data_IF_150598262322
#
_entry.id   IF_150598262322
#
_cell.length_a   1.000
_cell.length_b   1.000
_cell.length_c   1.000
_cell.angle_alpha   90.00
_cell.angle_beta   90.00
_cell.angle_gamma   90.00
#
_symmetry.space_group_name_H-M   'P 1'
#
loop_
_entity.id
_entity.type
_entity.pdbx_description
1 polymer ?
#
# COMPACT_ATOMS: atom_id res chain seq x y z
N UNK A 1 -0.33 19.20 -17.45
CA UNK A 1 -1.13 19.58 -16.04
C UNK A 1 0.83 19.95 -15.57
N UNK A 2 0.79 20.44 -14.75
CA UNK A 2 2.18 21.07 -14.16
C UNK A 2 1.94 20.17 -12.53
N UNK A 3 3.05 19.24 -12.98
CA UNK A 3 3.64 18.14 -11.40
C UNK A 3 4.66 18.54 -10.73
N UNK A 4 4.47 18.68 -9.16
CA UNK A 4 5.42 18.58 -8.49
C UNK A 4 6.22 17.87 -7.69
N UNK A 5 7.25 17.02 -8.23
CA UNK A 5 7.39 15.97 -7.59
C UNK A 5 8.74 15.84 -6.37
N UNK A 6 8.21 16.09 -5.32
CA UNK A 6 9.20 15.48 -3.98
C UNK A 6 9.99 14.51 -3.77
N UNK A 7 11.16 14.66 -4.43
CA UNK A 7 11.94 13.49 -4.36
C UNK A 7 12.46 13.24 -5.10
N UNK A 8 13.65 12.92 -5.88
CA UNK A 8 14.39 12.69 -7.26
C UNK A 8 15.19 11.51 -6.87
N UNK A 9 14.86 10.52 -6.23
CA UNK A 9 15.19 9.10 -6.28
C UNK A 9 15.12 8.34 -7.21
N UNK A 10 15.29 7.26 -7.13
CA UNK A 10 14.57 6.22 -8.62
C UNK A 10 13.63 6.08 -9.22
N UNK A 11 12.63 6.08 -7.85
CA UNK A 11 10.84 6.42 -7.95
C UNK A 11 10.73 7.51 -8.55
N UNK A 12 10.96 8.90 -8.31
CA UNK A 12 10.52 10.10 -8.60
C UNK A 12 11.17 10.64 -9.99
N UNK A 13 12.06 10.05 -10.37
CA UNK A 13 12.79 10.52 -11.87
C UNK A 13 11.46 9.28 -12.38
N UNK A 14 11.69 8.03 -12.30
CA UNK A 14 10.58 6.87 -12.96
C UNK A 14 9.50 7.88 -13.27
N UNK A 15 8.60 8.35 -12.61
CA UNK A 15 7.38 9.16 -12.21
C UNK A 15 7.20 10.14 -13.48
N UNK A 16 8.21 11.11 -13.35
CA UNK A 16 8.35 12.08 -14.25
C UNK A 16 9.13 11.66 -15.22
N UNK A 17 9.76 10.56 -15.86
CA UNK A 17 9.85 10.28 -17.07
C UNK A 17 8.37 9.79 -17.74
N UNK A 18 7.40 9.39 -17.35
CA UNK A 18 6.22 8.72 -17.74
C UNK A 18 5.51 9.97 -17.75
N UNK A 19 5.10 11.06 -16.80
CA UNK A 19 4.20 12.10 -16.94
C UNK A 19 5.24 13.27 -18.12
N UNK A 20 6.61 13.37 -18.18
CA UNK A 20 6.81 14.26 -19.81
C UNK A 20 6.76 13.52 -20.81
N UNK A 21 6.50 11.80 -21.07
CA UNK A 21 6.23 11.36 -22.30
C UNK A 21 4.84 11.56 -22.28
N UNK A 22 4.00 11.97 -21.34
CA UNK A 22 2.39 11.83 -21.52
C UNK A 22 2.31 13.46 -21.57
N UNK A 23 3.15 14.06 -21.96
CA UNK A 23 2.92 16.06 -22.17
C UNK A 23 2.85 16.57 -20.81
N UNK A 24 3.29 16.06 -19.79
CA UNK A 24 3.14 16.91 -18.43
C UNK A 24 4.40 17.78 -18.37
N UNK A 25 4.42 18.88 -17.82
CA UNK A 25 5.20 19.65 -17.26
C UNK A 25 5.84 19.20 -15.83
N UNK A 26 6.77 19.01 -15.47
CA UNK A 26 7.28 18.40 -14.56
C UNK A 26 8.42 18.91 -13.61
N UNK A 27 8.44 19.68 -12.18
CA UNK A 27 9.70 20.01 -11.55
C UNK A 27 9.96 19.03 -10.61
N UNK A 28 11.07 18.37 -10.34
CA UNK A 28 11.77 17.32 -9.50
C UNK A 28 12.63 18.45 -8.63
N UNK A 29 12.36 17.71 -7.30
CA UNK A 29 12.67 18.72 -6.23
C UNK A 29 13.63 17.53 -5.51
N UNK A 30 14.60 17.44 -4.91
CA UNK A 30 15.39 16.47 -3.88
C UNK A 30 16.55 17.65 -2.93
N UNK A 31 16.52 17.30 -1.24
CA UNK A 31 17.54 17.86 -0.73
C UNK A 31 18.46 17.33 -0.83
N UNK A 32 19.02 16.15 -1.50
CA UNK A 32 19.81 15.67 -1.70
C UNK A 32 20.54 16.10 -2.93
N UNK A 33 21.60 16.54 -3.04
CA UNK A 33 22.64 16.79 -3.86
C UNK A 33 23.10 15.86 -5.26
N UNK A 34 23.38 14.16 -4.44
CA UNK A 34 23.84 13.51 -5.28
C UNK A 34 22.60 12.50 -5.91
N UNK A 35 21.38 13.43 -5.51
CA UNK A 35 19.97 12.76 -6.21
C UNK A 35 19.58 13.56 -7.56
N UNK A 36 20.49 14.70 -7.78
CA UNK A 36 20.15 16.03 -8.97
C UNK A 36 21.18 14.64 -9.66
N UNK A 37 20.34 14.01 -10.38
CA UNK A 37 21.00 13.26 -11.77
C UNK A 37 19.87 14.30 -12.87
N UNK A 38 20.12 15.10 -13.10
CA UNK A 38 19.45 15.77 -14.16
C UNK A 38 19.70 14.92 -15.44
N UNK A 39 20.93 14.97 -16.08
CA UNK A 39 20.74 14.07 -17.77
C UNK A 39 19.58 12.80 -18.17
N UNK A 40 19.65 12.14 -16.32
CA UNK A 40 18.23 10.82 -16.25
C UNK A 40 17.23 11.23 -16.90
N UNK A 41 16.79 12.95 -16.51
CA UNK A 41 15.50 13.51 -16.78
C UNK A 41 15.48 15.13 -17.55
N UNK A 42 15.97 15.15 -18.44
CA UNK A 42 16.36 16.28 -18.80
C UNK A 42 15.46 17.33 -19.44
N UNK A 43 14.10 16.99 -19.54
CA UNK A 43 12.85 17.66 -19.78
C UNK A 43 12.45 18.12 -18.66
N UNK A 44 13.10 17.71 -17.51
CA UNK A 44 11.78 18.07 -16.06
C UNK A 44 12.77 19.20 -15.66
N UNK A 45 11.74 20.46 -14.94
CA UNK A 45 12.82 21.09 -14.16
C UNK A 45 13.59 20.44 -12.80
N UNK A 46 14.58 20.70 -12.18
CA UNK A 46 15.37 20.45 -11.58
C UNK A 46 15.60 21.47 -9.74
N UNK A 47 15.04 21.67 -8.56
CA UNK A 47 14.97 22.23 -8.14
C UNK A 47 15.40 21.37 -6.81
N UNK A 48 17.02 22.17 -6.46
CA UNK A 48 18.02 21.55 -5.09
C UNK A 48 17.26 22.78 -3.98
N UNK A 49 16.80 21.43 -3.07
CA UNK A 49 16.19 22.22 -1.43
C UNK A 49 15.20 21.02 -0.81
N UNK A 50 14.95 21.65 0.34
CA UNK A 50 14.37 20.46 0.88
C UNK A 50 12.23 21.20 0.82
N UNK A 51 11.61 20.11 0.48
CA UNK A 51 10.62 20.22 -0.20
C UNK A 51 9.90 20.69 0.83
N UNK A 52 10.08 20.25 1.66
CA UNK A 52 8.77 20.32 3.60
C UNK A 52 9.05 22.06 3.85
N UNK A 53 10.04 22.54 3.34
CA UNK A 53 10.44 23.95 3.42
C UNK A 53 9.42 24.97 2.63
N UNK A 54 8.39 25.48 3.24
CA UNK A 54 7.25 26.46 2.14
C UNK A 54 8.10 27.82 1.23
N UNK A 55 9.77 27.43 1.20
CA UNK A 55 10.44 28.59 0.19
C UNK A 55 10.86 28.06 -1.08
N UNK A 56 11.10 26.72 -0.74
CA UNK A 56 11.39 25.48 -1.74
C UNK A 56 10.08 25.20 -2.45
N UNK A 57 8.89 24.94 -1.94
CA UNK A 57 7.73 24.50 -2.44
C UNK A 57 7.30 25.71 -3.47
N UNK A 58 7.49 27.34 -3.06
CA UNK A 58 7.24 28.25 -3.86
C UNK A 58 8.35 28.36 -5.21
N UNK A 59 9.43 28.29 -4.93
CA UNK A 59 10.47 27.84 -6.04
C UNK A 59 10.11 27.19 -6.91
N UNK A 60 9.48 26.18 -6.39
CA UNK A 60 8.87 24.67 -7.58
C UNK A 60 7.98 24.76 -8.17
N UNK A 61 6.72 26.10 -8.06
CA UNK A 61 5.33 26.21 -8.65
C UNK A 61 4.57 25.88 -8.20
N UNK A 62 4.48 25.21 -6.76
CA UNK A 62 3.37 24.02 -6.27
C UNK A 62 2.18 25.13 -6.21
N UNK A 63 1.92 26.67 -6.04
CA UNK A 63 1.43 26.70 -5.98
C UNK A 63 0.55 27.48 -7.80
N UNK A 64 1.06 26.73 -8.78
CA UNK A 64 0.46 26.75 -10.40
C UNK A 64 0.76 25.01 -10.47
N UNK A 65 1.08 24.36 -9.10
CA UNK A 65 0.78 23.00 -9.41
C UNK A 65 -0.95 22.33 -9.29
N UNK A 66 -1.18 21.54 -10.01
CA UNK A 66 -2.30 20.68 -10.37
C UNK A 66 -2.12 19.29 -9.44
N UNK A 67 -1.02 18.77 -9.87
CA UNK A 67 -0.87 17.77 -8.63
C UNK A 67 0.21 18.04 -8.13
N UNK A 68 0.69 17.24 -6.30
CA UNK A 68 2.21 17.20 -6.11
C UNK A 68 2.42 15.76 -5.63
N UNK A 69 3.77 15.18 -5.53
CA UNK A 69 3.94 13.63 -5.43
C UNK A 69 4.80 13.80 -4.50
N UNK A 70 4.52 13.42 -3.21
CA UNK A 70 5.55 13.41 -2.46
C UNK A 70 6.09 11.77 -2.44
N UNK A 71 7.55 11.87 -2.59
CA UNK A 71 8.12 10.60 -3.30
C UNK A 71 9.14 10.14 -2.61
N UNK A 72 9.57 10.95 -1.49
CA UNK A 72 10.67 11.01 -0.63
C UNK A 72 10.88 9.47 -0.04
N UNK A 73 12.02 9.64 0.41
CA UNK A 73 12.36 8.03 1.21
C UNK A 73 11.80 8.24 2.38
N UNK A 74 11.71 9.32 2.95
CA UNK A 74 10.83 9.78 4.48
C UNK A 74 9.63 9.80 4.79
N UNK A 75 8.93 8.86 5.04
CA UNK A 75 7.34 8.84 5.34
C UNK A 75 6.81 10.44 6.10
N UNK A 76 7.69 10.96 7.22
CA UNK A 76 7.51 12.30 7.74
C UNK A 76 7.52 13.40 7.00
N UNK A 77 8.89 13.29 6.43
CA UNK A 77 8.76 14.44 4.82
C UNK A 77 7.53 14.06 4.04
N UNK A 78 7.13 13.19 3.89
CA UNK A 78 6.00 12.98 2.87
C UNK A 78 4.87 13.45 3.26
N UNK A 79 4.36 13.51 4.85
CA UNK A 79 3.16 13.87 5.21
C UNK A 79 3.22 15.45 5.55
N UNK A 80 4.82 16.20 5.92
CA UNK A 80 4.64 17.76 5.97
C UNK A 80 4.48 17.91 4.25
N UNK A 81 5.08 17.48 3.35
CA UNK A 81 4.86 18.18 2.55
C UNK A 81 3.31 17.83 1.99
N UNK A 82 2.79 17.15 2.17
CA UNK A 82 1.54 16.42 1.77
C UNK A 82 0.78 17.47 1.91
N UNK A 83 0.87 17.73 3.73
CA UNK A 83 0.13 18.92 4.35
C UNK A 83 0.59 20.43 4.24
N UNK A 84 1.50 20.87 3.91
CA UNK A 84 1.53 22.04 3.29
C UNK A 84 0.80 22.50 1.66
N UNK A 85 1.54 21.38 0.81
CA UNK A 85 0.85 21.27 -0.28
C UNK A 85 -0.78 22.11 -0.42
N UNK A 86 -1.65 21.23 0.56
CA UNK A 86 -2.85 20.94 1.13
C UNK A 86 -3.13 22.77 1.00
N UNK A 87 -2.48 22.59 2.30
CA UNK A 87 -3.02 23.67 3.50
C UNK A 87 -2.63 24.94 3.09
N UNK A 88 -1.26 25.14 2.81
CA UNK A 88 -0.43 26.54 2.71
C UNK A 88 -0.88 26.77 0.74
N UNK A 89 -0.59 26.07 -0.16
CA UNK A 89 -0.59 25.83 -1.39
C UNK A 89 -1.73 25.97 -2.22
N UNK A 90 -3.06 24.83 -1.38
CA UNK A 90 -3.99 24.65 -2.04
C UNK A 90 -4.43 23.66 -3.30
N UNK A 91 -3.31 22.79 -3.35
CA UNK A 91 -2.84 21.76 -4.33
C UNK A 91 -3.96 20.75 -4.55
N UNK A 92 -4.83 21.32 -5.51
CA UNK A 92 -5.72 19.85 -5.99
C UNK A 92 -5.59 18.71 -5.77
N UNK A 93 -4.63 17.93 -5.81
CA UNK A 93 -3.96 16.57 -5.84
C UNK A 93 -3.00 16.31 -5.45
N UNK A 94 -3.25 15.59 -4.24
CA UNK A 94 -1.62 15.28 -3.16
C UNK A 94 -1.33 14.13 -3.39
N UNK A 95 -0.84 13.05 -3.92
CA UNK A 95 -0.28 11.83 -4.08
C UNK A 95 1.35 11.85 -3.05
N UNK A 96 0.94 10.75 -2.11
CA UNK A 96 2.06 10.56 -1.01
C UNK A 96 2.33 8.91 -1.10
N UNK A 97 3.67 8.57 -1.30
CA UNK A 97 4.45 7.49 -1.20
C UNK A 97 4.59 7.11 0.20
N UNK A 98 4.04 5.65 0.99
CA UNK A 98 3.95 5.46 1.91
C UNK A 98 5.27 4.35 2.06
N UNK A 99 6.60 4.54 2.58
CA UNK A 99 7.70 4.00 2.63
C UNK A 99 7.50 2.72 3.51
N UNK A 100 6.92 2.81 4.50
CA UNK A 100 6.82 1.58 5.48
C UNK A 100 4.91 1.38 5.93
N UNK A 101 4.47 0.43 5.59
CA UNK A 101 3.51 -0.33 5.58
C UNK A 101 2.25 0.54 7.13
N UNK A 102 2.99 0.40 8.00
CA UNK A 102 2.88 0.55 9.50
C UNK A 102 2.24 2.19 9.89
N UNK A 103 3.14 2.93 8.96
CA UNK A 103 2.33 4.76 8.66
C UNK A 103 1.21 4.73 8.01
N UNK A 104 1.16 3.85 6.98
CA UNK A 104 -0.27 4.11 5.81
C UNK A 104 -1.38 4.28 6.54
N UNK A 105 -1.68 4.75 8.15
CA UNK A 105 -3.19 4.83 9.14
C UNK A 105 -3.04 6.77 8.82
N UNK A 106 -1.54 6.96 8.65
CA UNK A 106 -1.63 8.73 8.98
C UNK A 106 -2.21 9.76 7.44
N UNK A 107 -1.68 8.71 6.26
CA UNK A 107 -1.56 9.43 5.19
C UNK A 107 -3.16 9.18 4.37
N UNK A 108 -4.10 9.96 5.10
CA UNK A 108 -4.97 10.70 5.56
C UNK A 108 -5.46 12.09 4.79
N UNK A 109 -6.60 12.13 4.65
CA UNK A 109 -7.04 13.71 4.68
C UNK A 109 -6.99 14.37 5.24
N UNK A 110 -6.50 14.16 6.40
CA UNK A 110 -6.20 14.89 7.50
C UNK A 110 -4.81 15.75 7.39
N UNK A 111 -3.92 15.08 6.85
CA UNK A 111 -2.17 15.11 6.10
C UNK A 111 -2.73 15.52 4.65
N UNK A 112 -3.53 16.23 4.22
CA UNK A 112 -3.43 16.62 3.52
C UNK A 112 -3.16 15.59 2.10
N UNK A 113 -3.34 14.65 2.45
CA UNK A 113 -2.94 13.18 1.55
C UNK A 113 -4.58 12.79 0.59
N UNK A 114 -4.66 12.72 -1.05
CA UNK A 114 -6.00 12.78 -1.69
C UNK A 114 -5.45 11.03 -1.78
N UNK A 115 -4.28 10.54 -2.23
CA UNK A 115 -3.85 9.46 -2.53
C UNK A 115 -2.72 8.76 -2.24
N UNK A 116 -2.65 7.65 -0.80
CA UNK A 116 -1.38 7.09 -0.20
C UNK A 116 -0.75 6.41 -1.33
N UNK A 117 0.36 6.10 -1.33
CA UNK A 117 0.59 4.71 -2.69
C UNK A 117 1.91 4.18 -1.38
N UNK A 118 1.53 2.85 -1.23
CA UNK A 118 2.41 2.05 -0.57
C UNK A 118 2.59 1.02 -0.82
N UNK A 119 3.97 1.46 -1.57
CA UNK A 119 5.07 0.86 -2.69
C UNK A 119 5.07 -0.91 -1.96
N UNK A 120 5.67 -1.30 -0.61
CA UNK A 120 5.90 -2.48 -0.73
C UNK A 120 4.57 -3.23 -0.01
N UNK A 121 3.65 -2.91 0.23
CA UNK A 121 2.22 -3.26 0.33
C UNK A 121 1.43 -3.93 -0.86
N UNK A 122 1.87 -2.98 -2.09
CA UNK A 122 1.54 -2.95 -3.59
C UNK A 122 2.23 -4.29 -3.98
N UNK A 123 4.02 -4.75 -3.54
CA UNK A 123 4.37 -5.93 -4.50
C UNK A 123 4.07 -7.12 -3.73
N UNK A 124 3.56 -6.66 -2.17
CA UNK A 124 3.46 -8.10 -1.26
C UNK A 124 2.11 -8.60 -2.02
N UNK A 125 0.91 -7.98 -1.99
CA UNK A 125 -0.28 -8.24 -2.73
C UNK A 125 0.07 -8.82 -4.28
N UNK A 126 0.89 -8.22 -4.83
CA UNK A 126 1.32 -8.70 -6.46
C UNK A 126 1.84 -9.94 -5.98
N UNK A 127 2.69 -10.41 -5.09
CA UNK A 127 3.64 -11.66 -4.63
C UNK A 127 2.69 -12.85 -4.40
N UNK A 128 1.70 -12.39 -3.55
CA UNK A 128 0.69 -12.99 -2.67
C UNK A 128 -0.54 -13.65 -3.72
N UNK A 129 -0.49 -12.77 -4.80
CA UNK A 129 -1.51 -13.51 -5.90
C UNK A 129 -0.87 -14.35 -6.40
N UNK A 130 0.22 -13.85 -7.04
CA UNK A 130 1.16 -14.82 -8.11
C UNK A 130 1.25 -16.16 -7.59
N UNK A 131 1.56 -16.57 -6.00
CA UNK A 131 1.89 -17.82 -5.40
C UNK A 131 0.55 -18.28 -4.69
N UNK A 132 -0.73 -17.66 -4.24
CA UNK A 132 -1.87 -18.34 -3.28
C UNK A 132 -2.62 -18.72 -4.51
N UNK A 133 -3.08 -19.51 -4.34
CA UNK A 133 -3.97 -20.40 -4.40
C UNK A 133 -5.22 -20.40 -3.46
N UNK A 134 -6.41 -20.52 -3.78
CA UNK A 134 -7.20 -20.20 -2.54
C UNK A 134 -7.20 -19.44 -1.79
N UNK A 135 -6.85 -18.37 -1.69
CA UNK A 135 -6.75 -16.80 -0.82
C UNK A 135 -7.07 -16.04 -1.63
N UNK A 136 -8.00 -15.23 -1.15
CA UNK A 136 -8.95 -13.77 -1.42
C UNK A 136 -7.28 -12.78 -1.35
N UNK A 137 -7.04 -12.26 -2.31
CA UNK A 137 -5.75 -11.45 -2.49
C UNK A 137 -6.51 -9.57 -2.51
N UNK A 138 -6.20 -8.54 -1.97
CA UNK A 138 -6.64 -7.32 -2.53
C UNK A 138 -5.39 -6.89 -3.38
N UNK A 139 -6.03 -6.83 -5.13
CA UNK A 139 -4.55 -6.53 -5.72
C UNK A 139 -4.74 -4.86 -5.83
N UNK A 140 -6.00 -3.95 -5.63
CA UNK A 140 -5.74 -2.67 -5.90
C UNK A 140 -6.49 -2.18 -4.96
N UNK A 141 -6.74 -0.76 -4.59
CA UNK A 141 -7.83 -0.18 -3.88
C UNK A 141 -7.50 1.29 -4.28
N UNK A 142 -9.05 1.33 -5.00
CA UNK A 142 -10.15 2.71 -5.19
C UNK A 142 -10.45 4.02 -4.23
N UNK A 143 -9.42 4.79 -3.57
CA UNK A 143 -9.85 5.85 -2.84
C UNK A 143 -11.08 6.21 -3.12
N UNK A 144 -11.34 7.09 -4.09
CA UNK A 144 -12.09 7.44 -4.84
C UNK A 144 -13.68 7.30 -4.84
N UNK A 145 -13.46 5.97 -4.89
CA UNK A 145 -14.55 5.07 -4.78
C UNK A 145 -14.76 3.89 -3.81
N UNK A 146 -14.06 4.30 -2.41
CA UNK A 146 -13.86 3.55 -1.36
C UNK A 146 -14.19 2.04 -2.07
N UNK A 147 -13.50 0.82 -2.72
CA UNK A 147 -13.88 0.18 -3.14
C UNK A 147 -11.92 -0.42 -3.46
N UNK A 148 -12.87 -1.76 -2.97
CA UNK A 148 -11.14 -2.65 -3.58
C UNK A 148 -11.24 -3.64 -4.26
N UNK A 149 -10.38 -4.07 -5.42
CA UNK A 149 -10.54 -4.89 -6.10
C UNK A 149 -9.61 -6.25 -5.88
N UNK A 150 -10.11 -7.43 -5.67
CA UNK A 150 -9.51 -8.37 -4.92
C UNK A 150 -9.39 -9.84 -5.90
N UNK A 151 -8.71 -10.38 -5.96
CA UNK A 151 -8.09 -12.13 -6.66
C UNK A 151 -8.25 -13.35 -6.06
N UNK A 152 -8.76 -13.87 -6.83
CA UNK A 152 -8.55 -15.43 -5.89
C UNK A 152 -8.75 -16.66 -7.09
N UNK A 153 -7.91 -17.34 -6.84
CA UNK A 153 -7.77 -18.39 -8.03
C UNK A 153 -8.88 -19.51 -7.18
N UNK A 154 -9.28 -19.97 -7.69
CA UNK A 154 -10.52 -21.08 -7.09
C UNK A 154 -9.67 -22.28 -7.02
N UNK A 155 -9.34 -23.76 -5.88
CA UNK A 155 -8.63 -24.38 -5.48
C UNK A 155 -9.54 -25.58 -5.58
N UNK A 156 -9.12 -27.13 -6.01
CA UNK A 156 -9.91 -28.27 -6.63
C UNK A 156 -10.91 -28.37 -5.80
N UNK A 157 -11.07 -27.98 -4.64
CA UNK A 157 -12.17 -28.49 -3.44
C UNK A 157 -12.59 -27.67 -3.33
N UNK A 158 -12.91 -26.35 -4.30
CA UNK A 158 -13.68 -25.43 -3.80
C UNK A 158 -15.50 -25.53 -4.06
N UNK A 159 -16.35 -25.66 -3.17
CA UNK A 159 -17.88 -26.06 -3.46
C UNK A 159 -18.31 -24.77 -4.96
N UNK A 160 -18.04 -23.91 -4.65
CA UNK A 160 -18.89 -23.39 -5.81
C UNK A 160 -18.15 -23.80 -7.35
N UNK A 161 -17.36 -24.94 -7.31
CA UNK A 161 -16.79 -25.53 -8.79
C UNK A 161 -18.44 -26.71 -9.38
N UNK A 162 -18.40 -26.20 -10.78
CA UNK A 162 -19.23 -27.16 -11.73
C UNK A 162 -20.41 -26.46 -11.08
N UNK A 163 -21.09 -25.64 -10.42
CA UNK A 163 -22.17 -24.80 -10.30
C UNK A 163 -21.92 -24.05 -11.88
N UNK A 164 -23.08 -23.34 -12.09
CA UNK A 164 -23.47 -22.18 -13.20
C UNK A 164 -23.21 -21.06 -12.04
N UNK A 165 -22.39 -20.02 -12.82
CA UNK A 165 -21.85 -18.67 -12.72
C UNK A 165 -23.33 -17.64 -11.92
N UNK A 166 -24.22 -17.80 -12.69
CA UNK A 166 -25.61 -17.10 -12.56
C UNK A 166 -26.71 -17.96 -11.26
N UNK A 167 -26.09 -19.05 -10.66
CA UNK A 167 -26.73 -19.89 -9.74
C UNK A 167 -25.60 -20.11 -8.33
N UNK A 168 -24.75 -18.59 -8.35
CA UNK A 168 -23.51 -19.13 -7.30
C UNK A 168 -24.74 -16.92 -6.72
N UNK A 169 -24.92 -17.40 -5.50
CA UNK A 169 -25.61 -16.56 -4.88
C UNK A 169 -24.56 -15.86 -3.91
N UNK A 170 -23.78 -14.32 -4.82
CA UNK A 170 -22.73 -13.70 -4.13
C UNK A 170 -23.32 -12.88 -2.61
N UNK A 171 -22.54 -12.43 -1.56
CA UNK A 171 -22.70 -11.43 -0.58
C UNK A 171 -23.77 -10.37 -1.32
N UNK A 172 -24.20 -9.37 -0.79
CA UNK A 172 -24.64 -7.88 -1.06
C UNK A 172 -23.71 -7.37 -1.25
N UNK A 173 -23.38 -6.45 -1.91
CA UNK A 173 -22.16 -5.64 -2.25
C UNK A 173 -21.33 -5.99 -2.82
N UNK A 174 -21.29 -7.30 -3.26
CA UNK A 174 -19.84 -8.17 -3.83
C UNK A 174 -20.47 -7.86 -5.67
N UNK A 175 -19.42 -7.36 -6.17
CA UNK A 175 -19.58 -7.35 -7.67
C UNK A 175 -18.48 -8.39 -8.24
N UNK A 176 -18.52 -9.62 -8.67
CA UNK A 176 -17.51 -10.50 -9.84
C UNK A 176 -17.76 -9.34 -11.36
N UNK A 177 -16.56 -9.38 -11.26
CA UNK A 177 -16.28 -8.37 -12.70
C UNK A 177 -15.87 -9.56 -13.83
N UNK A 178 -14.87 -10.41 -13.76
CA UNK A 178 -14.68 -10.90 -14.69
C UNK A 178 -14.13 -12.52 -13.88
N UNK A 179 -14.02 -12.98 -14.70
CA UNK A 179 -13.70 -15.11 -14.82
C UNK A 179 -12.37 -14.80 -15.63
N UNK A 180 -10.95 -15.39 -15.22
CA UNK A 180 -9.97 -15.43 -16.14
C UNK A 180 -10.10 -17.17 -16.43
N UNK A 181 -9.38 -17.45 -17.48
CA UNK A 181 -9.27 -19.10 -17.79
C UNK A 181 -7.87 -19.06 -18.49
N UNK A 182 -7.12 -19.96 -18.64
CA UNK A 182 -6.01 -19.97 -19.10
C UNK A 182 -5.53 -18.56 -20.57
N UNK A 183 -5.24 -17.92 -19.02
CA UNK A 183 -5.16 -16.20 -19.88
C UNK A 183 -6.18 -15.79 -20.71
N UNK A 184 -7.20 -15.81 -20.43
CA UNK A 184 -8.23 -15.00 -21.10
C UNK A 184 -8.86 -14.55 -20.21
N UNK A 185 -9.47 -13.61 -20.57
CA UNK A 185 -10.41 -12.74 -19.83
C UNK A 185 -12.14 -12.91 -20.15
N UNK A 186 -13.01 -13.66 -19.13
CA UNK A 186 -13.79 -14.56 -19.99
C UNK A 186 -15.17 -13.48 -18.96
N UNK A 187 -16.35 -12.82 -19.79
CA UNK A 187 -17.52 -11.96 -19.30
C UNK A 187 -18.15 -12.66 -18.55
N UNK A 188 -18.71 -12.51 -17.18
CA UNK A 188 -19.11 -13.59 -16.19
C UNK A 188 -20.58 -14.35 -17.63
N UNK A 189 -21.32 -13.46 -18.35
CA UNK A 189 -22.23 -14.05 -18.85
C UNK A 189 -22.20 -14.91 -19.53
N UNK A 190 -20.75 -15.82 -20.33
CA UNK A 190 -20.59 -16.47 -21.15
C UNK A 190 -19.83 -17.59 -19.90
N UNK A 191 -19.54 -17.76 -18.74
CA UNK A 191 -18.65 -18.71 -18.51
C UNK A 191 -20.16 -19.40 -17.71
N UNK A 192 -20.36 -20.61 -18.29
CA UNK A 192 -21.41 -22.01 -17.96
C UNK A 192 -21.22 -22.03 -16.16
N UNK A 193 -20.00 -22.99 -16.08
CA UNK A 193 -19.68 -23.39 -14.79
C UNK A 193 -18.03 -22.80 -14.63
N UNK A 194 -17.82 -22.59 -13.01
CA UNK A 194 -17.07 -22.58 -12.89
C UNK A 194 -15.82 -24.03 -12.31
N UNK A 195 -14.68 -23.68 -12.48
CA UNK A 195 -13.50 -25.09 -12.86
C UNK A 195 -12.33 -24.61 -12.01
N UNK A 196 -11.85 -25.39 -11.39
CA UNK A 196 -10.59 -25.30 -10.96
C UNK A 196 -9.15 -24.37 -11.52
N UNK A 197 -9.22 -23.95 -10.91
CA UNK A 197 -7.56 -23.11 -11.44
C UNK A 197 -8.53 -21.08 -11.73
N UNK A 198 -9.64 -21.31 -12.36
CA UNK A 198 -10.36 -20.07 -12.65
C UNK A 198 -9.83 -19.02 -11.51
N UNK A 199 -9.48 -18.21 -12.64
CA UNK A 199 -8.93 -16.72 -11.23
C UNK A 199 -10.32 -15.50 -11.47
N UNK A 200 -10.85 -15.34 -10.16
CA UNK A 200 -12.29 -14.45 -9.84
C UNK A 200 -11.71 -13.17 -9.61
N UNK A 201 -12.55 -12.22 -10.24
CA UNK A 201 -12.11 -10.49 -9.62
C UNK A 201 -13.15 -10.42 -9.41
N UNK A 202 -13.18 -9.65 -8.17
CA UNK A 202 -14.23 -9.13 -7.58
C UNK A 202 -13.77 -7.35 -7.04
N UNK A 203 -15.13 -6.61 -7.10
CA UNK A 203 -15.19 -5.37 -5.98
C UNK A 203 -16.06 -5.38 -4.85
N UNK A 204 -15.13 -4.86 -4.00
CA UNK A 204 -15.88 -5.14 -2.92
C UNK A 204 -15.83 -3.54 -2.15
N UNK A 205 -16.95 -2.89 -1.40
CA UNK A 205 -17.49 -1.95 -0.67
C UNK A 205 -16.05 -1.99 0.49
N UNK A 206 -15.42 -0.66 0.30
CA UNK A 206 -14.56 -1.00 1.92
C UNK A 206 -15.38 -0.70 3.42
N UNK A 207 -16.55 -0.13 2.86
CA UNK A 207 -17.23 0.48 4.15
C UNK A 207 -18.54 -0.63 5.01
N UNK A 208 -17.81 -2.10 4.71
CA UNK A 208 -19.02 -3.11 4.79
C UNK A 208 -18.30 -3.94 5.69
N UNK A 209 -17.96 -3.94 7.09
CA UNK A 209 -17.47 -4.85 7.85
C UNK A 209 -17.92 -6.34 7.36
N UNK A 210 -17.36 -7.10 7.04
CA UNK A 210 -18.45 -8.91 7.06
C UNK A 210 -18.23 -9.31 5.67
N UNK A 211 -18.51 -8.05 4.54
CA UNK A 211 -18.58 -8.49 3.06
C UNK A 211 -17.80 -9.94 2.45
N UNK A 212 -16.85 -9.03 3.38
CA UNK A 212 -15.00 -10.21 2.71
C UNK A 212 -15.03 -11.55 3.42
N UNK A 213 -15.68 -11.68 4.47
CA UNK A 213 -15.78 -12.66 5.25
C UNK A 213 -16.97 -13.60 4.78
N UNK A 214 -18.30 -12.85 4.15
CA UNK A 214 -19.09 -13.63 3.93
C UNK A 214 -18.76 -14.12 1.97
N UNK A 215 -17.83 -13.66 1.54
CA UNK A 215 -17.40 -13.57 0.02
C UNK A 215 -16.94 -15.36 0.39
N UNK A 216 -15.85 -15.15 1.71
CA UNK A 216 -14.63 -16.11 1.79
C UNK A 216 -15.43 -17.05 2.77
N UNK A 217 -16.75 -17.02 3.06
CA UNK A 217 -17.83 -18.32 3.27
C UNK A 217 -18.49 -18.65 2.14
N UNK A 218 -18.73 -18.04 1.31
CA UNK A 218 -19.16 -18.75 -0.04
C UNK A 218 -18.15 -19.58 -0.70
N UNK A 219 -17.30 -19.19 -0.93
CA UNK A 219 -15.94 -19.81 -1.61
C UNK A 219 -15.20 -21.21 -0.55
N UNK A 220 -15.99 -21.17 0.50
CA UNK A 220 -15.84 -22.28 1.64
C UNK A 220 -14.70 -22.78 1.68
N UNK A 221 -13.45 -22.64 1.82
CA UNK A 221 -12.20 -23.19 1.92
C UNK A 221 -11.12 -22.00 1.10
N UNK A 222 -11.52 -21.09 1.04
CA UNK A 222 -10.73 -19.26 0.92
C UNK A 222 -10.12 -18.59 1.94
N UNK A 223 -8.90 -19.09 2.21
CA UNK A 223 -8.49 -18.23 3.23
C UNK A 223 -8.47 -17.10 2.38
N UNK A 224 -8.95 -15.68 3.45
CA UNK A 224 -9.13 -14.67 3.46
C UNK A 224 -7.77 -13.59 3.85
N UNK A 225 -6.95 -13.11 3.04
CA UNK A 225 -5.69 -12.38 3.35
C UNK A 225 -5.86 -11.22 4.45
N UNK A 226 -5.56 -11.03 5.41
CA UNK A 226 -5.91 -9.75 6.30
C UNK A 226 -4.37 -8.88 5.61
N UNK A 227 -4.74 -7.69 4.79
CA UNK A 227 -3.77 -6.89 4.28
C UNK A 227 -4.31 -5.18 4.97
N UNK A 228 -5.35 -5.59 6.03
CA UNK A 228 -5.48 -4.22 6.59
C UNK A 228 -5.25 -3.77 8.00
N UNK A 229 -4.26 -2.99 7.91
CA UNK A 229 -3.49 -2.99 9.31
C UNK A 229 -4.72 -1.96 9.96
N UNK A 230 -5.98 -1.91 10.29
CA UNK A 230 -6.22 -1.03 10.73
C UNK A 230 -5.49 -1.81 12.85
N UNK A 231 -5.42 -0.46 12.89
CA UNK A 231 -4.58 -1.01 14.36
C UNK A 231 -5.77 -0.56 15.24
N UNK A 232 -6.38 -1.46 15.77
CA UNK A 232 -7.24 -1.02 17.10
C UNK A 232 -6.64 -2.55 18.02
N UNK A 233 -5.96 -2.61 18.85
CA UNK A 233 -5.70 -3.61 20.12
C UNK A 233 -7.40 -4.41 20.45
N UNK A 234 -7.02 -6.03 20.39
CA UNK A 234 -8.11 -6.27 21.30
C UNK A 234 -7.15 -7.30 21.32
N UNK A 235 -6.59 -8.03 22.49
CA UNK A 235 -6.41 -9.30 23.35
C UNK A 235 -7.21 -9.83 22.98
N UNK A 236 -6.46 -11.24 22.51
CA UNK A 236 -7.19 -12.88 22.23
C UNK A 236 -5.96 -13.81 21.75
N UNK A 237 -5.87 -14.05 23.23
CA UNK A 237 -4.68 -15.56 23.32
C UNK A 237 -5.47 -16.47 22.29
N UNK A 238 -4.75 -16.62 21.45
CA UNK A 238 -4.76 -18.48 20.93
C UNK A 238 -3.34 -19.15 20.89
N UNK A 239 -3.11 -19.67 22.12
CA UNK A 239 -2.30 -20.85 21.86
C UNK A 239 -2.44 -21.64 20.73
N UNK A 240 -1.74 -21.66 19.70
CA UNK A 240 -0.93 -23.11 18.89
C UNK A 240 -0.46 -23.96 19.64
N UNK A 241 -0.57 -25.00 20.36
CA UNK A 241 0.09 -26.22 20.69
C UNK A 241 0.65 -26.93 19.57
N UNK A 242 1.75 -27.06 19.05
CA UNK A 242 2.20 -27.99 18.18
C UNK A 242 3.51 -28.30 18.66
N UNK A 243 3.32 -29.54 19.13
CA UNK A 243 4.67 -30.32 19.52
C UNK A 243 5.32 -30.74 18.80
N UNK A 244 6.34 -30.46 18.43
CA UNK A 244 7.82 -30.99 17.71
C UNK A 244 8.45 -31.75 18.59
N UNK A 245 8.66 -32.94 18.00
CA UNK A 245 9.41 -33.86 19.21
C UNK A 245 10.64 -34.01 18.80
N UNK A 246 11.29 -33.47 19.85
CA UNK A 246 12.85 -33.92 20.43
C UNK A 246 14.18 -32.90 19.90
N UNK A 247 14.69 -32.76 20.73
CA UNK A 247 16.21 -32.52 21.02
C UNK A 247 16.66 -32.01 22.32
N UNK A 248 17.49 -32.74 22.86
CA UNK A 248 17.85 -32.24 24.55
C UNK A 248 18.84 -31.06 24.63
N UNK A 249 18.25 -30.57 25.74
CA UNK A 249 19.64 -30.54 27.05
C UNK A 249 20.51 -28.82 26.32
N UNK A 250 19.87 -27.79 26.72
CA UNK A 250 21.28 -26.71 27.26
C UNK A 250 20.18 -25.45 27.79
N UNK A 251 20.18 -25.48 29.09
CA UNK A 251 19.77 -24.07 29.96
C UNK A 251 20.74 -23.00 29.66
N UNK A 252 20.20 -22.23 28.82
CA UNK A 252 21.02 -20.70 29.22
C UNK A 252 20.30 -19.39 30.00
N UNK A 253 20.93 -19.47 31.08
CA UNK A 253 20.66 -18.22 31.61
C UNK A 253 21.01 -17.36 31.75
N UNK A 254 20.01 -16.00 31.30
CA UNK A 254 20.56 -15.01 30.49
C UNK A 254 20.87 -14.05 32.33
N UNK A 255 21.95 -13.82 32.86
CA UNK A 255 21.85 -12.43 33.50
C UNK A 255 21.82 -11.15 33.36
N UNK A 256 20.23 -10.82 34.50
CA UNK A 256 20.07 -9.24 34.37
C UNK A 256 21.02 -8.62 35.08
N UNK A 257 21.46 -7.05 34.32
CA UNK A 257 22.64 -6.16 34.57
C UNK A 257 22.00 -5.62 35.90
N UNK A 258 22.99 -5.93 36.45
CA UNK A 258 22.65 -4.79 38.54
C UNK A 258 23.17 -3.59 37.97
N UNK A 259 22.51 -2.84 38.64
CA UNK A 259 23.07 -1.21 38.67
C UNK A 259 23.98 -1.10 40.06
N UNK A 260 25.06 -0.19 39.24
CA UNK A 260 26.13 0.42 40.42
C UNK A 260 25.72 2.11 40.53
N UNK A 261 25.50 2.14 41.50
CA UNK A 261 25.16 3.53 41.90
C UNK A 261 26.51 4.42 41.74
N UNK A 262 26.52 5.78 41.11
CA UNK A 262 27.48 6.66 40.69
C UNK A 262 27.52 7.42 42.09
N UNK A 263 28.84 7.93 42.93
CA UNK A 263 28.67 8.50 44.04
C UNK A 263 29.49 10.00 43.13
N UNK A 264 28.79 10.97 43.87
CA UNK A 264 29.21 12.26 43.73
C UNK A 264 29.96 12.74 44.51
N UNK A 265 31.87 12.72 43.59
CA UNK A 265 32.53 13.40 44.49
C UNK A 265 32.46 14.64 44.77
N UNK A 266 32.37 15.54 45.76
CA UNK A 266 32.53 16.59 45.87
C UNK A 266 34.31 17.10 46.38
N UNK A 267 34.82 17.69 45.55
CA UNK A 267 36.00 18.73 45.95
C UNK A 267 36.14 20.62 44.96
N UNK A 268 35.85 20.79 45.97
CA UNK A 268 36.57 22.57 45.49
C UNK A 268 37.83 22.80 45.60
N UNK A 269 38.07 23.62 44.60
CA UNK A 269 38.98 24.82 44.95
C UNK A 269 38.52 25.58 43.34
#
# INVERSE_FOLDING_TARGET
MQVVIAGAGSVGRSIARELLARGHQVTLCDSNPEAMKVSSVAEANWILGDVASPDVMERAGTKEAEVIVAATGDDRANLVISLLAKTQFGVPRVIARVNNPKNEWMFDESWGVDVPVSTPRMMTSMVEEAVSVGVLVRIFHFNAARTSLYSVILPPDCPVLGLPLLGVSWPEGVLLVAVLRDGQSLPASLVANLEPGDQLLFLLPDNQQGVKQDLGNVLAGVAVADNCGTGVGAGGENAISGTLPGDAGKEVTVGTPQEQPTQIGNQGK
#
